data_IF_913892501865
#
_entry.id   IF_913892501865
#
_cell.length_a   1.000
_cell.length_b   1.000
_cell.length_c   1.000
_cell.angle_alpha   90.00
_cell.angle_beta   90.00
_cell.angle_gamma   90.00
#
_symmetry.space_group_name_H-M   'P 1'
#
loop_
_entity.id
_entity.type
_entity.pdbx_description
1 polymer ?
#
# COMPACT_ATOMS: atom_id res chain seq x y z
N UNK A 1 9.28 -6.06 10.03
CA UNK A 1 9.70 -5.52 8.45
C UNK A 1 9.36 -6.67 7.16
N UNK A 2 9.54 -5.99 6.40
CA UNK A 2 9.21 -6.97 4.95
C UNK A 2 10.15 -7.41 4.34
N UNK A 3 10.36 -8.99 4.23
CA UNK A 3 10.82 -9.71 3.35
C UNK A 3 11.31 -9.13 1.64
N UNK A 4 12.45 -9.20 1.64
CA UNK A 4 12.46 -8.49 0.07
C UNK A 4 11.89 -8.84 -1.31
N UNK A 5 11.39 -10.24 -1.02
CA UNK A 5 10.47 -10.77 -2.19
C UNK A 5 9.04 -9.90 -2.27
N UNK A 6 8.63 -9.03 -1.00
CA UNK A 6 7.42 -8.34 -0.62
C UNK A 6 7.90 -7.01 -1.39
N UNK A 7 9.02 -6.19 -1.85
CA UNK A 7 9.03 -5.12 -1.88
C UNK A 7 8.80 -5.19 -3.28
N UNK A 8 8.03 -3.77 -3.65
CA UNK A 8 8.34 -3.18 -4.94
C UNK A 8 9.59 -1.97 -5.12
N UNK A 9 10.71 -2.43 -6.23
CA UNK A 9 11.78 -1.92 -5.86
C UNK A 9 12.13 -0.86 -7.48
N UNK A 10 11.12 -1.23 -8.79
CA UNK A 10 11.46 -0.36 -9.80
C UNK A 10 10.71 0.92 -10.03
N UNK A 11 10.60 1.93 -10.87
CA UNK A 11 10.02 2.72 -11.13
C UNK A 11 9.13 1.94 -11.82
N UNK A 12 9.02 0.96 -12.75
CA UNK A 12 7.83 0.61 -13.57
C UNK A 12 7.09 -0.38 -12.64
N UNK A 13 7.70 -1.00 -11.66
CA UNK A 13 6.80 -1.68 -10.57
C UNK A 13 5.53 -0.39 -10.35
N UNK A 14 6.16 0.91 -9.53
CA UNK A 14 5.24 1.34 -8.77
C UNK A 14 4.66 2.00 -9.79
N UNK A 15 4.75 2.57 -11.24
CA UNK A 15 4.05 2.55 -12.53
C UNK A 15 2.99 1.72 -12.39
N UNK A 16 3.18 0.16 -12.74
CA UNK A 16 2.35 -0.48 -12.80
C UNK A 16 1.45 -0.41 -11.96
N UNK A 17 1.89 -0.69 -10.85
CA UNK A 17 0.68 -0.69 -9.71
C UNK A 17 -0.19 0.22 -9.66
N UNK A 18 0.40 1.49 -9.77
CA UNK A 18 -0.34 2.70 -9.67
C UNK A 18 -1.45 3.11 -10.89
N UNK A 19 -1.07 2.34 -12.04
CA UNK A 19 -1.65 3.13 -13.17
C UNK A 19 -2.26 1.69 -14.19
N UNK A 20 -1.54 0.54 -13.74
CA UNK A 20 -2.05 -0.94 -14.53
C UNK A 20 -3.34 -1.01 -14.73
N UNK A 21 -3.48 -1.75 -15.72
CA UNK A 21 -4.78 -2.23 -15.85
C UNK A 21 -5.52 -3.16 -14.76
N UNK A 22 -6.52 -3.07 -14.07
CA UNK A 22 -7.07 -3.47 -13.26
C UNK A 22 -6.73 -2.49 -11.52
N UNK A 23 -5.86 -1.74 -11.74
CA UNK A 23 -6.14 -1.03 -10.47
C UNK A 23 -6.22 -0.38 -9.70
N UNK A 24 -6.74 -0.42 -8.64
CA UNK A 24 -8.42 0.27 -7.80
C UNK A 24 -7.45 1.00 -6.78
N UNK A 25 -8.08 1.94 -5.75
CA UNK A 25 -7.13 3.06 -5.24
C UNK A 25 -8.71 2.93 -4.00
N UNK A 26 -8.16 3.75 -2.64
CA UNK A 26 -9.08 4.66 -1.99
C UNK A 26 -8.29 5.21 -0.85
N UNK A 27 -8.65 6.09 -0.39
CA UNK A 27 -8.04 6.93 0.32
C UNK A 27 -8.72 7.63 1.78
N UNK A 28 -8.03 8.23 2.14
CA UNK A 28 -8.48 8.40 3.74
C UNK A 28 -7.49 9.94 3.53
N UNK A 29 -7.74 10.88 4.96
CA UNK A 29 -6.99 12.27 4.99
C UNK A 29 -5.43 11.67 4.83
N UNK A 30 -5.03 10.19 5.72
CA UNK A 30 -3.94 10.11 6.28
C UNK A 30 -3.27 9.66 4.81
N UNK A 31 -3.52 8.25 4.22
CA UNK A 31 -2.88 7.83 3.34
C UNK A 31 -4.02 7.24 1.92
N UNK A 32 -3.36 6.84 0.68
CA UNK A 32 -3.57 6.73 -0.10
C UNK A 32 -3.51 4.95 -0.52
N UNK A 33 -4.32 3.89 -0.94
CA UNK A 33 -4.37 3.17 -1.16
C UNK A 33 -4.50 2.44 -2.42
N UNK A 34 -3.18 2.03 -3.01
CA UNK A 34 -3.46 1.38 -4.84
C UNK A 34 -3.18 0.08 -4.52
N UNK A 35 -3.93 -0.99 -5.01
CA UNK A 35 -4.10 -2.05 -5.67
C UNK A 35 -3.72 -2.72 -7.04
N UNK A 36 -2.87 -3.36 -7.39
CA UNK A 36 -3.49 -3.97 -8.45
C UNK A 36 -2.80 -5.45 -8.93
N UNK A 37 -3.91 -6.05 -9.53
CA UNK A 37 -4.01 -7.73 -9.52
C UNK A 37 -3.80 -7.76 -10.93
N UNK A 38 -2.28 -8.34 -10.84
CA UNK A 38 -2.20 -8.93 -12.71
C UNK A 38 -1.69 -10.60 -12.73
N UNK A 39 -2.10 -10.83 -13.72
CA UNK A 39 -2.62 -12.16 -14.70
C UNK A 39 -1.04 -12.85 -14.66
N UNK A 40 -0.04 -11.85 -15.23
CA UNK A 40 1.40 -12.14 -15.45
C UNK A 40 1.82 -12.28 -14.10
N UNK A 41 1.70 -12.17 -12.88
CA UNK A 41 2.18 -12.33 -11.65
C UNK A 41 1.56 -13.25 -10.73
N UNK A 42 0.10 -13.90 -11.45
CA UNK A 42 -0.70 -15.19 -10.41
C UNK A 42 0.58 -15.89 -9.87
N UNK A 43 0.22 -16.25 -8.88
CA UNK A 43 0.72 -17.20 -7.61
C UNK A 43 1.77 -16.76 -7.31
N UNK A 44 2.43 -15.32 -7.68
CA UNK A 44 3.66 -14.35 -7.17
C UNK A 44 3.24 -14.32 -5.84
N UNK A 45 4.56 -14.30 -4.81
CA UNK A 45 4.34 -13.29 -3.22
C UNK A 45 3.48 -11.97 -3.93
N UNK A 46 3.02 -11.85 -3.12
CA UNK A 46 2.45 -10.25 -3.08
C UNK A 46 3.61 -9.25 -3.12
N UNK A 47 3.38 -8.05 -3.70
CA UNK A 47 4.16 -6.93 -3.83
C UNK A 47 3.73 -5.67 -3.09
N UNK A 48 4.51 -5.05 -1.95
CA UNK A 48 3.86 -3.82 -1.40
C UNK A 48 5.59 -2.61 -1.70
N UNK A 49 5.01 -1.47 -1.78
CA UNK A 49 5.50 0.00 -1.81
C UNK A 49 5.08 1.07 -1.09
N UNK A 50 5.81 1.59 -0.75
CA UNK A 50 5.46 3.18 0.04
C UNK A 50 5.96 4.24 -1.00
N UNK A 51 5.41 5.36 -0.54
CA UNK A 51 5.69 6.61 -1.18
C UNK A 51 5.53 7.64 -0.39
N UNK A 52 6.54 8.41 0.38
CA UNK A 52 6.13 9.53 1.35
C UNK A 52 7.32 10.66 0.58
N UNK A 53 6.82 11.56 0.08
CA UNK A 53 6.85 12.63 -0.77
C UNK A 53 7.52 13.47 0.47
N UNK A 54 8.20 14.88 -0.16
CA UNK A 54 9.00 15.66 0.77
C UNK A 54 7.40 16.66 1.15
N UNK A 55 6.56 16.99 0.56
CA UNK A 55 5.22 17.28 1.37
C UNK A 55 4.94 16.93 2.62
N UNK A 56 5.31 15.63 2.88
CA UNK A 56 5.51 15.14 4.08
C UNK A 56 6.12 15.50 5.46
N UNK A 57 7.16 15.88 4.85
CA UNK A 57 8.44 16.68 5.36
C UNK A 57 9.71 16.20 5.36
N UNK A 58 10.76 16.51 6.49
CA UNK A 58 12.39 16.46 6.04
C UNK A 58 12.55 14.57 6.06
N UNK A 59 13.75 14.20 5.79
CA UNK A 59 14.25 12.87 5.55
C UNK A 59 14.13 12.24 6.91
N UNK A 60 13.74 13.13 8.08
CA UNK A 60 13.48 12.58 9.55
C UNK A 60 12.29 11.59 9.68
N UNK A 61 11.40 12.73 8.95
CA UNK A 61 10.08 12.52 8.74
C UNK A 61 9.36 11.72 8.27
N UNK A 62 10.40 11.66 6.77
CA UNK A 62 9.68 11.13 5.94
C UNK A 62 9.82 9.43 6.30
N UNK A 63 11.47 9.57 6.99
CA UNK A 63 11.72 7.80 7.12
C UNK A 63 11.04 7.34 8.69
N UNK A 64 10.58 8.11 9.50
CA UNK A 64 9.39 7.54 10.82
C UNK A 64 8.46 7.05 9.66
N UNK A 65 7.55 8.31 8.86
CA UNK A 65 6.22 7.28 8.25
C UNK A 65 6.78 6.02 7.90
N UNK A 66 7.60 6.49 7.09
CA UNK A 66 7.96 5.10 5.86
C UNK A 66 7.77 3.37 7.15
N UNK A 67 8.33 3.73 7.80
CA UNK A 67 8.87 2.83 9.07
C UNK A 67 7.79 2.52 9.65
N UNK A 68 7.23 3.20 10.23
CA UNK A 68 5.82 2.99 10.75
C UNK A 68 4.53 2.57 9.81
N UNK A 69 4.47 2.49 8.44
CA UNK A 69 3.68 2.02 7.44
C UNK A 69 4.44 0.90 7.23
N UNK A 70 5.25 0.62 6.97
CA UNK A 70 6.02 -0.92 7.06
C UNK A 70 5.61 -1.74 7.83
N UNK A 71 6.09 -1.58 9.05
CA UNK A 71 5.74 -2.10 10.11
C UNK A 71 3.86 -2.37 10.41
N UNK A 72 2.89 -1.97 10.43
CA UNK A 72 1.68 -1.74 10.06
C UNK A 72 1.58 -2.82 9.12
N UNK A 73 2.03 -2.82 7.61
CA UNK A 73 1.58 -2.93 6.72
C UNK A 73 2.47 -4.75 6.88
N UNK A 74 3.57 -4.48 7.29
CA UNK A 74 4.11 -6.14 7.63
C UNK A 74 2.87 -7.05 7.78
N UNK A 75 2.47 -6.64 9.47
CA UNK A 75 1.41 -7.66 10.39
C UNK A 75 0.35 -7.62 9.45
N UNK A 76 -0.37 -7.23 8.58
CA UNK A 76 -1.15 -7.68 7.43
C UNK A 76 -0.87 -8.05 6.16
N UNK A 77 0.33 -8.30 6.04
CA UNK A 77 0.59 -8.90 4.76
C UNK A 77 -0.21 -10.19 4.26
N UNK A 78 -0.58 -10.58 5.24
CA UNK A 78 -1.21 -12.21 4.80
C UNK A 78 -3.08 -12.16 4.56
N UNK A 79 -3.04 -10.82 4.60
CA UNK A 79 -4.40 -10.21 3.74
C UNK A 79 -3.93 -10.10 2.61
N UNK A 80 -3.42 -10.04 1.94
CA UNK A 80 -2.63 -9.45 0.47
C UNK A 80 -2.67 -10.66 -0.49
N UNK A 81 -3.60 -10.87 -1.47
CA UNK A 81 -3.67 -11.71 -2.58
C UNK A 81 -2.22 -12.09 -3.01
N UNK A 82 -2.14 -13.30 -3.47
CA UNK A 82 -0.80 -13.69 -4.45
C UNK A 82 -1.10 -12.80 -5.54
N UNK A 83 -0.21 -12.07 -6.47
CA UNK A 83 0.21 -11.52 -7.36
C UNK A 83 -0.57 -10.41 -7.38
N UNK A 84 -0.81 -9.68 -6.27
CA UNK A 84 -1.19 -8.64 -5.79
C UNK A 84 0.06 -7.48 -5.57
N UNK A 85 -0.02 -6.05 -5.71
CA UNK A 85 0.76 -5.21 -5.36
C UNK A 85 -0.29 -4.24 -5.02
N UNK A 86 0.43 -3.91 -3.96
CA UNK A 86 -0.07 -2.52 -3.25
C UNK A 86 0.61 -1.49 -3.05
N UNK A 87 0.54 -0.44 -3.05
CA UNK A 87 1.54 0.85 -2.61
C UNK A 87 0.71 1.96 -1.99
N UNK A 88 1.17 2.33 -0.98
CA UNK A 88 0.72 3.15 -0.27
C UNK A 88 1.13 4.35 -0.11
N UNK A 89 0.51 5.24 -0.35
CA UNK A 89 0.85 6.93 -0.53
C UNK A 89 0.34 7.11 0.89
N UNK A 90 1.38 8.19 1.64
CA UNK A 90 1.58 9.22 2.48
C UNK A 90 1.22 10.26 2.24
N UNK A 91 -0.32 11.04 2.71
CA UNK A 91 -0.54 12.34 2.59
C UNK A 91 0.18 12.90 3.94
N UNK A 92 0.49 14.37 3.81
CA UNK A 92 0.80 15.50 4.27
C UNK A 92 0.61 15.15 5.96
N UNK A 93 -0.50 14.80 6.39
CA UNK A 93 -1.06 14.79 7.69
C UNK A 93 -0.38 13.59 8.50
N UNK A 94 -0.17 12.41 7.79
CA UNK A 94 0.80 11.13 8.20
C UNK A 94 2.10 11.53 8.53
N UNK A 95 2.47 12.90 8.57
CA UNK A 95 3.59 13.03 9.69
C UNK A 95 3.19 13.26 10.95
N UNK A 96 2.05 13.28 11.30
CA UNK A 96 1.35 13.41 12.70
C UNK A 96 0.69 12.00 13.18
N UNK A 97 0.68 11.15 12.79
CA UNK A 97 0.05 10.14 12.51
C UNK A 97 0.36 9.16 13.65
N UNK A 98 -0.21 8.73 14.81
CA UNK A 98 0.71 7.39 15.39
C UNK A 98 0.14 6.44 14.93
N UNK A 99 1.33 5.10 14.70
CA UNK A 99 1.39 3.69 14.13
C UNK A 99 -0.13 3.30 14.06
N UNK A 100 -0.64 3.23 15.60
CA UNK A 100 -1.84 2.65 15.50
C UNK A 100 -2.87 3.13 14.56
N UNK A 101 -2.95 4.86 14.35
CA UNK A 101 -3.72 5.13 13.75
C UNK A 101 -3.75 5.16 11.98
N UNK A 102 -2.22 4.90 11.52
CA UNK A 102 -1.70 4.14 10.31
C UNK A 102 -2.46 2.72 10.46
N UNK A 103 -2.11 1.98 11.20
CA UNK A 103 -2.91 0.42 11.37
C UNK A 103 -3.91 0.68 10.69
N UNK A 104 -5.02 1.37 11.44
CA UNK A 104 -6.51 1.28 11.16
C UNK A 104 -6.83 1.89 10.25
N UNK A 105 -6.19 2.99 9.47
CA UNK A 105 -6.43 3.56 8.32
C UNK A 105 -6.14 2.26 6.84
N UNK A 106 -5.01 1.60 7.02
CA UNK A 106 -4.93 0.69 6.21
C UNK A 106 -5.64 -0.81 6.07
N UNK A 107 -6.47 -1.07 7.48
CA UNK A 107 -6.93 -2.22 7.64
C UNK A 107 -8.52 -1.36 6.75
N UNK A 108 -8.88 -0.33 7.00
CA UNK A 108 -10.43 0.17 5.84
C UNK A 108 -10.16 0.25 4.99
N UNK A 109 -9.04 0.89 4.78
CA UNK A 109 -8.51 1.07 2.58
C UNK A 109 -8.21 -0.10 2.03
N UNK A 110 -7.49 -1.01 2.62
CA UNK A 110 -6.97 -2.66 2.35
C UNK A 110 -8.58 -3.54 2.16
N UNK A 111 -9.71 -3.40 3.13
CA UNK A 111 -11.20 -3.62 2.78
C UNK A 111 -11.54 -3.70 1.26
N UNK A 112 -11.42 -2.05 1.03
CA UNK A 112 -12.42 -1.34 0.23
C UNK A 112 -11.32 -1.64 -1.64
N UNK A 113 -10.15 -1.75 -1.25
CA UNK A 113 -9.37 -1.98 -2.21
C UNK A 113 -8.99 -3.48 -2.67
N UNK A 114 -9.21 -4.28 -2.03
CA UNK A 114 -9.06 -5.93 -1.50
C UNK A 114 -10.48 -6.59 -2.26
N UNK A 115 -11.66 -6.08 -1.96
CA UNK A 115 -13.15 -6.46 -1.96
C UNK A 115 -13.23 -6.86 -3.51
N UNK A 116 -13.74 -8.16 -3.52
CA UNK A 116 -13.67 -8.41 -4.75
C UNK A 116 -14.63 -7.99 -5.91
N UNK A 117 -14.61 -6.82 -7.02
CA UNK A 117 -15.43 -6.32 -7.56
C UNK A 117 -17.16 -7.22 -8.14
N UNK A 118 -16.94 -8.40 -8.06
CA UNK A 118 -17.61 -9.16 -9.29
C UNK A 118 -18.38 -9.48 -7.61
N UNK A 119 -17.87 -9.57 -6.80
CA UNK A 119 -18.68 -9.66 -5.18
C UNK A 119 -19.66 -8.73 -5.13
N UNK A 120 -18.97 -7.50 -5.07
CA UNK A 120 -19.69 -6.06 -4.84
C UNK A 120 -20.74 -6.28 -5.75
N UNK A 121 -20.73 -6.39 -7.04
CA UNK A 121 -21.53 -6.45 -8.56
C UNK A 121 -22.83 -7.24 -7.88
N UNK A 122 -22.78 -8.25 -7.57
CA UNK A 122 -23.31 -9.12 -7.58
C UNK A 122 -24.81 -9.23 -6.83
#
# INVERSE_FOLDING_TARGET
MLPAGHRLRSSGDFSAALRGRGSVRAGSALIVVHANTADARAGQLPRVGFVVSRAVGGAVVRNRVKRRLRAQLAARLHRIPAGTDVVIRANPVAAQAISADLGREIDRLLDRVLTPRTAARA
#
